data_IF_861540564671
#
_entry.id   IF_861540564671
#
_cell.length_a   1.000
_cell.length_b   1.000
_cell.length_c   1.000
_cell.angle_alpha   90.00
_cell.angle_beta   90.00
_cell.angle_gamma   90.00
#
_symmetry.space_group_name_H-M   'P 1'
#
loop_
_entity.id
_entity.type
_entity.pdbx_description
1 polymer ?
#
# COMPACT_ATOMS: atom_id res chain seq x y z
N UNK A 1 12.47 17.93 23.54
CA UNK A 1 11.01 18.97 23.13
C UNK A 1 10.60 17.23 22.31
N UNK A 2 9.14 16.85 22.54
CA UNK A 2 9.13 15.76 22.16
C UNK A 2 7.39 16.26 20.62
N UNK A 3 7.88 15.84 19.65
CA UNK A 3 7.14 15.99 18.71
C UNK A 3 6.04 14.80 18.91
N UNK A 4 4.43 15.32 18.46
CA UNK A 4 2.88 14.63 18.44
C UNK A 4 2.83 14.48 16.83
N UNK A 5 2.02 13.43 17.36
CA UNK A 5 1.08 13.11 15.62
C UNK A 5 0.88 13.95 14.82
N UNK A 6 0.31 15.31 15.44
CA UNK A 6 -0.37 16.22 14.62
C UNK A 6 0.62 16.90 14.30
N UNK A 7 2.33 17.09 14.65
CA UNK A 7 2.87 17.98 13.85
C UNK A 7 3.43 17.14 12.85
N UNK A 8 3.48 16.11 12.65
CA UNK A 8 3.66 14.96 11.50
C UNK A 8 2.53 15.38 10.65
N UNK A 9 1.47 15.06 10.62
CA UNK A 9 0.39 15.90 9.48
C UNK A 9 0.11 17.02 9.13
N UNK A 10 1.03 17.69 10.49
CA UNK A 10 0.37 19.64 10.31
C UNK A 10 2.02 20.05 8.94
N UNK A 11 3.16 19.17 9.35
CA UNK A 11 3.98 19.31 8.01
C UNK A 11 3.72 18.72 6.52
N UNK A 12 2.86 17.78 6.56
CA UNK A 12 2.64 17.60 5.36
C UNK A 12 0.99 18.01 4.85
N UNK A 13 0.71 18.73 4.57
CA UNK A 13 -0.89 19.25 4.95
C UNK A 13 -1.15 19.01 3.13
N UNK A 14 -0.08 20.16 2.78
CA UNK A 14 0.10 20.43 1.49
C UNK A 14 0.07 19.38 0.30
N UNK A 15 1.10 18.10 0.30
CA UNK A 15 1.16 17.26 -0.12
C UNK A 15 0.05 16.43 0.16
N UNK A 16 -0.42 16.29 1.03
CA UNK A 16 -1.78 15.28 1.52
C UNK A 16 -2.76 16.06 0.87
N UNK A 17 -3.09 17.59 0.57
CA UNK A 17 -4.20 17.77 -0.36
C UNK A 17 -3.84 17.41 -1.68
N UNK A 18 -2.71 17.63 -2.13
CA UNK A 18 -2.10 17.14 -3.51
C UNK A 18 -2.37 15.99 -3.70
N UNK A 19 -2.38 14.71 -3.02
CA UNK A 19 -2.32 13.49 -2.66
C UNK A 19 -3.76 12.82 -3.05
N UNK A 20 -5.04 13.68 -2.47
CA UNK A 20 -6.36 13.19 -1.92
C UNK A 20 -6.87 13.87 -3.00
N UNK A 21 -6.47 15.14 -3.76
CA UNK A 21 -7.53 16.04 -5.00
C UNK A 21 -6.51 15.86 -6.12
N UNK A 22 -5.92 14.46 -6.26
CA UNK A 22 -4.86 14.53 -7.31
C UNK A 22 -6.11 13.84 -8.65
N UNK A 23 -5.85 14.31 -9.90
CA UNK A 23 -6.61 14.36 -10.93
C UNK A 23 -6.63 13.17 -10.79
N UNK A 24 -6.03 11.99 -11.33
CA UNK A 24 -6.46 10.36 -11.03
C UNK A 24 -7.80 10.24 -10.23
N UNK A 25 -7.48 10.50 -8.83
CA UNK A 25 -8.57 10.39 -7.51
C UNK A 25 -10.42 11.20 -8.53
N UNK A 26 -9.88 12.18 -9.01
CA UNK A 26 -10.99 12.80 -8.83
C UNK A 26 -12.03 12.49 -10.54
N UNK A 27 -10.70 12.15 -11.45
CA UNK A 27 -11.47 11.27 -13.09
C UNK A 27 -11.91 9.82 -12.53
N UNK A 28 -11.58 9.39 -11.74
CA UNK A 28 -12.22 8.17 -11.12
C UNK A 28 -13.45 8.28 -10.24
N UNK A 29 -13.91 9.41 -9.35
CA UNK A 29 -14.79 9.18 -9.10
C UNK A 29 -16.09 10.04 -9.69
N UNK A 30 -15.68 10.29 -10.84
CA UNK A 30 -16.65 10.94 -12.33
C UNK A 30 -16.66 10.23 -13.18
N UNK A 31 -15.64 8.50 -12.88
CA UNK A 31 -16.19 7.76 -13.92
C UNK A 31 -15.55 8.18 -15.49
N UNK A 32 -14.76 9.18 -15.63
CA UNK A 32 -13.72 9.69 -16.94
C UNK A 32 -12.26 9.25 -16.72
N UNK A 33 -11.91 8.69 -15.87
CA UNK A 33 -10.25 7.96 -15.61
C UNK A 33 -10.06 7.08 -17.33
N UNK A 34 -9.51 7.50 -18.23
CA UNK A 34 -8.65 6.36 -19.12
C UNK A 34 -8.37 5.23 -18.43
N UNK A 35 -9.38 4.06 -18.93
CA UNK A 35 -9.48 2.70 -18.54
C UNK A 35 -7.92 2.01 -18.70
N UNK A 36 -6.68 2.65 -19.59
CA UNK A 36 -5.57 2.11 -19.47
C UNK A 36 -4.70 2.65 -18.13
N UNK A 37 -5.37 3.68 -17.75
CA UNK A 37 -4.59 4.06 -16.52
C UNK A 37 -4.90 3.61 -14.89
N UNK A 38 -6.17 3.08 -15.27
CA UNK A 38 -6.65 2.19 -13.93
C UNK A 38 -5.98 0.78 -14.34
N UNK A 39 -6.21 0.12 -15.44
CA UNK A 39 -5.18 -0.90 -15.56
C UNK A 39 -3.91 -0.47 -15.13
N UNK A 40 -3.05 0.14 -15.53
CA UNK A 40 -1.91 0.10 -14.82
C UNK A 40 -1.76 0.49 -13.55
N UNK A 41 -2.87 1.17 -12.67
CA UNK A 41 -2.65 1.29 -11.25
C UNK A 41 -2.82 -0.25 -11.13
N UNK A 42 -3.92 -0.82 -10.83
CA UNK A 42 -4.36 -2.22 -10.54
C UNK A 42 -2.82 -2.93 -10.76
N UNK A 43 -2.04 -3.03 -11.96
CA UNK A 43 -1.18 -4.00 -12.54
C UNK A 43 -0.05 -3.47 -10.74
N UNK A 44 -0.10 -2.29 -10.66
CA UNK A 44 1.33 -2.37 -9.71
C UNK A 44 0.63 -1.54 -8.05
N UNK A 45 -0.60 -1.82 -8.22
CA UNK A 45 -1.03 -2.31 -6.83
C UNK A 45 -1.52 -3.82 -5.88
N UNK A 46 -1.36 -4.19 -6.85
CA UNK A 46 -1.22 -5.55 -6.58
C UNK A 46 0.15 -5.72 -6.40
N UNK A 47 1.59 -5.90 -6.95
CA UNK A 47 2.41 -5.60 -6.06
C UNK A 47 2.97 -4.76 -5.27
N UNK A 48 2.76 -3.59 -4.93
CA UNK A 48 2.34 -2.98 -4.13
C UNK A 48 1.70 -3.62 -2.82
N UNK A 49 0.64 -4.23 -3.12
CA UNK A 49 -0.04 -5.20 -2.31
C UNK A 49 0.79 -6.51 -1.05
N UNK A 50 1.06 -7.02 -2.55
CA UNK A 50 2.44 -8.18 -1.93
C UNK A 50 3.00 -7.44 -0.58
N UNK A 51 3.93 -6.49 -1.02
CA UNK A 51 5.00 -5.61 -0.02
C UNK A 51 4.45 -5.26 0.94
N UNK A 52 3.33 -4.78 1.15
CA UNK A 52 2.31 -4.32 1.92
C UNK A 52 2.07 -5.16 2.97
N UNK A 53 1.63 -6.06 2.64
CA UNK A 53 1.74 -7.85 3.16
C UNK A 53 2.80 -8.23 4.15
N UNK A 54 3.95 -8.04 3.54
CA UNK A 54 4.76 -8.43 3.83
C UNK A 54 5.31 -7.28 5.22
N UNK A 55 4.72 -6.05 4.90
CA UNK A 55 4.98 -5.04 5.97
C UNK A 55 4.33 -5.48 7.08
N UNK A 56 2.85 -6.06 6.93
CA UNK A 56 2.04 -6.34 8.28
C UNK A 56 2.52 -7.52 9.03
N UNK A 57 3.45 -8.26 8.00
CA UNK A 57 3.96 -9.95 8.50
C UNK A 57 5.44 -9.08 9.52
N UNK A 58 6.06 -7.82 9.01
CA UNK A 58 6.71 -7.18 9.93
C UNK A 58 6.49 -6.79 11.20
N UNK A 59 4.97 -6.31 11.00
CA UNK A 59 4.65 -5.69 11.94
C UNK A 59 4.87 -6.81 13.43
N UNK A 60 3.74 -7.41 12.57
CA UNK A 60 3.58 -9.12 13.89
C UNK A 60 4.77 -9.41 14.24
N UNK A 61 5.92 -9.71 13.85
CA UNK A 61 6.91 -10.16 14.16
C UNK A 61 7.40 -8.91 15.27
N UNK A 62 7.35 -8.16 15.05
CA UNK A 62 7.88 -6.60 15.94
C UNK A 62 6.90 -6.35 16.87
N UNK A 63 5.65 -6.77 16.78
CA UNK A 63 4.36 -6.82 17.76
C UNK A 63 4.65 -6.77 19.97
N UNK A 64 5.21 -5.53 19.99
CA UNK A 64 5.37 -5.96 21.96
C UNK A 64 4.09 -6.87 22.62
N UNK A 65 2.89 -6.51 21.71
CA UNK A 65 1.58 -7.27 22.92
C UNK A 65 0.83 -8.70 21.73
N UNK A 66 0.14 -8.95 22.13
CA UNK A 66 -0.83 -9.86 21.68
C UNK A 66 -1.51 -9.33 20.76
N UNK A 67 -2.23 -8.01 21.82
CA UNK A 67 -3.22 -7.27 20.65
C UNK A 67 -2.58 -6.11 19.26
N UNK A 68 -0.92 -6.25 19.42
CA UNK A 68 -0.43 -5.54 18.73
C UNK A 68 -0.37 -6.48 17.31
N UNK A 69 0.01 -8.24 17.55
CA UNK A 69 -0.14 -8.88 16.89
C UNK A 69 -1.07 -9.08 16.16
N UNK A 70 -2.67 -9.15 16.93
CA UNK A 70 -3.96 -9.54 16.24
C UNK A 70 -4.45 -8.57 15.43
N UNK A 71 -3.58 -7.20 15.87
CA UNK A 71 -4.04 -6.12 14.63
C UNK A 71 -3.15 -6.11 13.19
N UNK A 72 -1.77 -6.58 13.57
CA UNK A 72 -1.23 -6.62 12.37
C UNK A 72 -1.75 -8.27 11.32
N UNK A 73 -1.98 -9.37 11.92
CA UNK A 73 -2.17 -10.78 11.82
C UNK A 73 -3.70 -9.90 10.51
N UNK A 74 -5.01 -9.55 10.99
CA UNK A 74 -6.23 -9.14 10.14
C UNK A 74 -5.70 -8.21 9.35
N UNK A 75 -4.80 -7.13 9.29
CA UNK A 75 -3.99 -6.59 8.32
C UNK A 75 -3.51 -7.63 7.36
N UNK A 76 -2.39 -8.35 7.73
CA UNK A 76 -1.86 -9.31 6.64
C UNK A 76 -2.84 -10.01 5.40
N UNK A 77 -3.89 -10.66 6.76
CA UNK A 77 -5.18 -11.26 5.75
C UNK A 77 -5.75 -10.51 5.16
N UNK A 78 -6.42 -9.49 5.46
CA UNK A 78 -7.59 -8.54 5.05
C UNK A 78 -6.35 -8.66 3.27
N UNK A 79 -5.25 -8.21 3.16
CA UNK A 79 -4.73 -7.99 1.90
C UNK A 79 -4.65 -9.31 1.39
N UNK A 80 -4.33 -10.34 1.61
CA UNK A 80 -3.69 -11.65 1.13
C UNK A 80 -5.42 -12.39 0.68
N UNK A 81 -6.03 -12.20 1.81
CA UNK A 81 -7.42 -13.04 1.35
C UNK A 81 -8.70 -12.37 0.61
N UNK A 82 -8.37 -11.45 0.85
CA UNK A 82 -9.34 -10.22 0.40
C UNK A 82 -9.20 -9.62 -0.74
N UNK A 83 -7.96 -8.48 -0.68
CA UNK A 83 -7.64 -7.34 -1.90
C UNK A 83 -6.82 -7.87 -2.70
N UNK A 84 -6.22 -8.89 -2.22
CA UNK A 84 -5.15 -9.36 -3.95
C UNK A 84 -6.56 -10.05 -4.92
N UNK A 85 -7.21 -11.19 -4.19
CA UNK A 85 -8.00 -11.37 -4.90
C UNK A 85 -8.79 -10.71 -6.09
N UNK A 86 -9.46 -9.39 -5.53
CA UNK A 86 -10.02 -8.65 -5.94
C UNK A 86 -9.26 -7.95 -7.03
N UNK A 87 -7.85 -7.57 -7.21
CA UNK A 87 -7.07 -7.16 -7.85
C UNK A 87 -7.12 -7.95 -9.38
N UNK A 88 -6.86 -9.58 -9.03
CA UNK A 88 -6.60 -10.56 -9.96
C UNK A 88 -8.07 -10.92 -10.83
N UNK A 89 -9.14 -10.81 -9.82
CA UNK A 89 -10.43 -10.70 -10.88
C UNK A 89 -10.28 -9.61 -11.89
N UNK A 90 -10.47 -8.54 -11.84
CA UNK A 90 -10.14 -7.43 -12.85
C UNK A 90 -9.43 -7.27 -13.95
N UNK A 91 -7.90 -7.89 -13.30
CA UNK A 91 -7.14 -8.34 -14.36
C UNK A 91 -7.76 -9.34 -15.19
N UNK A 92 -8.40 -10.29 -14.53
CA UNK A 92 -8.81 -11.70 -15.47
C UNK A 92 -9.85 -10.95 -16.40
N UNK A 93 -10.47 -9.96 -16.03
CA UNK A 93 -11.77 -9.35 -16.95
C UNK A 93 -11.13 -8.82 -18.19
N UNK A 94 -9.59 -8.27 -17.86
CA UNK A 94 -8.64 -7.94 -19.28
C UNK A 94 -7.95 -9.04 -19.48
N UNK A 95 -8.29 -10.02 -19.28
CA UNK A 95 -7.09 -10.98 -20.07
C UNK A 95 -5.78 -11.30 -19.36
N UNK A 96 -5.80 -10.67 -18.36
CA UNK A 96 -4.39 -10.78 -17.63
C UNK A 96 -4.28 -11.91 -16.20
N UNK A 97 -3.29 -13.21 -16.69
CA UNK A 97 -3.10 -13.99 -15.74
C UNK A 97 -2.83 -13.59 -14.18
N UNK A 98 -2.74 -14.01 -13.06
CA UNK A 98 -2.26 -13.56 -12.09
C UNK A 98 -0.90 -14.36 -12.14
N UNK A 99 -0.08 -14.89 -12.77
CA UNK A 99 0.91 -15.34 -13.49
C UNK A 99 1.61 -13.98 -14.21
N UNK A 100 0.83 -13.33 -15.12
CA UNK A 100 1.71 -12.18 -15.57
C UNK A 100 1.69 -11.32 -14.56
N UNK A 101 0.47 -11.09 -13.78
CA UNK A 101 0.63 -10.07 -12.51
C UNK A 101 2.18 -10.27 -11.83
N UNK A 102 2.11 -11.32 -11.27
CA UNK A 102 3.33 -11.78 -10.37
C UNK A 102 4.95 -11.17 -10.86
N UNK A 103 4.72 -10.91 -12.86
CA UNK A 103 5.79 -11.35 -13.65
C UNK A 103 6.24 -9.96 -13.56
N UNK A 104 5.66 -9.03 -13.99
CA UNK A 104 5.50 -7.65 -14.18
C UNK A 104 6.58 -6.87 -13.65
N UNK A 105 7.49 -6.14 -14.00
CA UNK A 105 8.26 -5.33 -13.36
C UNK A 105 7.65 -4.51 -12.17
N UNK A 106 8.31 -4.02 -11.22
CA UNK A 106 7.67 -2.77 -9.89
C UNK A 106 8.08 -1.47 -11.04
N UNK A 107 7.32 -0.79 -10.80
CA UNK A 107 7.49 0.42 -11.61
C UNK A 107 8.17 1.62 -10.13
N UNK A 108 8.91 2.40 -10.72
CA UNK A 108 10.15 2.96 -9.76
C UNK A 108 9.10 3.76 -8.92
N UNK A 109 7.95 4.32 -8.82
CA UNK A 109 7.06 4.37 -7.60
C UNK A 109 6.52 3.71 -6.52
N UNK A 110 6.57 2.39 -6.90
CA UNK A 110 5.86 1.24 -6.30
C UNK A 110 7.12 0.65 -5.89
N UNK A 111 8.15 0.58 -6.29
CA UNK A 111 9.88 0.10 -5.42
C UNK A 111 9.97 1.40 -4.20
N UNK A 112 9.80 2.35 -4.97
CA UNK A 112 10.64 3.62 -4.23
C UNK A 112 9.67 3.45 -2.50
N UNK A 113 8.06 3.17 -2.86
CA UNK A 113 7.44 3.34 -1.45
C UNK A 113 7.63 2.46 -1.01
N UNK A 114 7.88 1.00 -1.41
CA UNK A 114 7.67 -0.44 -0.68
C UNK A 114 9.00 -0.46 0.30
N UNK A 115 10.22 -0.25 -0.70
CA UNK A 115 11.15 -0.19 -0.23
C UNK A 115 11.81 0.80 1.46
N UNK A 116 11.44 2.19 1.16
CA UNK A 116 10.80 2.71 2.01
C UNK A 116 10.28 2.30 3.28
N UNK A 117 9.13 1.68 3.84
CA UNK A 117 8.13 1.21 4.51
C UNK A 117 9.65 0.32 5.19
N UNK A 118 9.56 -1.31 4.60
CA UNK A 118 10.31 -1.94 4.94
C UNK A 118 11.83 -1.85 5.38
N UNK A 119 12.49 -0.97 4.62
CA UNK A 119 13.91 -0.37 5.40
C UNK A 119 13.36 0.46 6.49
N UNK A 120 12.60 0.75 6.73
CA UNK A 120 12.43 2.25 7.83
C UNK A 120 11.52 0.76 8.75
N UNK A 121 10.85 0.04 8.76
CA UNK A 121 9.96 -0.81 9.66
C UNK A 121 11.42 -1.82 10.16
N UNK A 122 12.42 -2.11 9.24
CA UNK A 122 13.42 -3.37 9.55
C UNK A 122 15.11 -2.58 10.10
N UNK A 123 15.31 -1.41 10.24
CA UNK A 123 15.77 -0.64 10.70
C UNK A 123 14.95 0.10 12.31
N UNK A 124 14.28 0.61 12.12
CA UNK A 124 13.55 0.90 13.61
C UNK A 124 12.51 0.25 14.42
N UNK A 125 11.50 0.39 15.06
CA UNK A 125 10.63 -0.59 15.94
C UNK A 125 8.83 -0.34 15.03
N UNK A 126 8.23 -0.70 15.46
CA UNK A 126 6.86 -0.77 15.58
C UNK A 126 6.34 0.71 15.41
N UNK A 127 6.37 1.44 15.87
CA UNK A 127 6.41 3.24 15.51
C UNK A 127 6.63 3.52 14.31
N UNK A 128 8.57 3.35 13.92
CA UNK A 128 8.50 3.46 12.67
C UNK A 128 8.14 3.21 11.63
N UNK A 129 7.44 1.56 11.61
CA UNK A 129 6.65 1.05 10.44
C UNK A 129 5.45 1.27 10.26
N UNK A 130 4.64 2.04 11.49
CA UNK A 130 3.36 2.65 11.61
C UNK A 130 3.54 4.05 10.73
N UNK A 131 4.72 4.38 10.73
CA UNK A 131 4.39 6.20 9.88
C UNK A 131 5.10 6.08 9.15
N UNK A 132 5.81 4.99 8.69
CA UNK A 132 6.74 4.75 7.28
C UNK A 132 5.52 5.26 6.32
#
# INVERSE_FOLDING_TARGET
MGYRFTDLTTACQQDWRAYIEHDFVHQLGNATLPEASFRHYLKQDYLFLIHFARAYALAAYKSPTLADLRQAHEGMKAIVDVELGLHVGFCQEWGISEQELAELPEARATLAYTRYVLDTGNRGDLLDLHVA
#
